data_IF_107831255419
#
_entry.id   IF_107831255419
#
_cell.length_a   1.000
_cell.length_b   1.000
_cell.length_c   1.000
_cell.angle_alpha   90.00
_cell.angle_beta   90.00
_cell.angle_gamma   90.00
#
_symmetry.space_group_name_H-M   'P 1'
#
loop_
_entity.id
_entity.type
_entity.pdbx_description
1 polymer ?
#
# COMPACT_ATOMS: atom_id res chain seq x y z
N UNK A 1 -0.50 -11.14 -14.05
CA UNK A 1 -0.17 -12.16 -13.50
C UNK A 1 0.79 -10.89 -12.73
N UNK A 2 1.88 -10.21 -12.99
CA UNK A 2 2.91 -9.98 -12.45
C UNK A 2 2.31 -8.84 -11.38
N UNK A 3 0.98 -7.71 -12.41
CA UNK A 3 0.24 -6.73 -11.44
C UNK A 3 -0.52 -6.81 -10.21
N UNK A 4 -0.91 -8.38 -10.55
CA UNK A 4 -1.59 -9.26 -9.44
C UNK A 4 -0.90 -9.27 -8.19
N UNK A 5 0.43 -10.18 -8.36
CA UNK A 5 1.50 -10.61 -7.40
C UNK A 5 1.67 -9.15 -6.51
N UNK A 6 2.17 -7.85 -7.47
CA UNK A 6 2.57 -7.07 -7.17
C UNK A 6 1.47 -6.32 -5.61
N UNK A 7 0.20 -6.31 -6.23
CA UNK A 7 -0.51 -6.03 -5.79
C UNK A 7 -0.80 -6.74 -4.39
N UNK A 8 -1.40 -8.43 -4.23
CA UNK A 8 -0.87 -8.73 -3.40
C UNK A 8 0.06 -8.73 -2.38
N UNK A 9 1.34 -8.70 -2.52
CA UNK A 9 2.85 -8.13 -1.90
C UNK A 9 2.84 -7.42 -1.32
N UNK A 10 1.91 -6.09 -1.68
CA UNK A 10 1.77 -4.84 -0.97
C UNK A 10 0.53 -4.82 -0.04
N UNK A 11 -0.96 -5.69 -0.55
CA UNK A 11 -1.65 -5.86 0.35
C UNK A 11 -1.11 -6.94 1.56
N UNK A 12 -0.24 -8.09 1.56
CA UNK A 12 0.17 -8.74 2.73
C UNK A 12 0.83 -7.80 3.30
N UNK A 13 1.90 -7.18 3.02
CA UNK A 13 2.47 -6.64 3.59
C UNK A 13 2.08 -4.96 4.66
N UNK A 14 0.92 -4.71 3.99
CA UNK A 14 0.19 -3.97 4.31
C UNK A 14 -0.93 -4.19 5.69
N UNK A 15 -1.55 -5.79 5.65
CA UNK A 15 -2.10 -6.74 6.80
C UNK A 15 -0.84 -6.93 7.93
N UNK A 16 0.45 -7.80 7.55
CA UNK A 16 1.74 -7.55 8.28
C UNK A 16 1.84 -6.84 9.35
N UNK A 17 2.16 -5.40 8.43
CA UNK A 17 2.44 -4.32 9.28
C UNK A 17 1.60 -4.01 10.02
N UNK A 18 0.24 -4.46 9.48
CA UNK A 18 -1.01 -3.52 11.08
C UNK A 18 -1.13 -4.50 11.97
N UNK A 19 -1.31 -5.78 11.69
CA UNK A 19 -0.95 -7.09 12.50
C UNK A 19 0.14 -6.62 13.82
N UNK A 20 1.13 -6.55 13.29
CA UNK A 20 2.78 -5.99 13.74
C UNK A 20 2.61 -5.07 14.57
N UNK A 21 1.83 -3.55 14.51
CA UNK A 21 1.65 -2.83 15.09
C UNK A 21 1.04 -2.78 15.80
N UNK A 22 -0.17 -3.21 15.37
CA UNK A 22 -1.75 -3.93 16.73
C UNK A 22 -0.78 -4.47 17.72
N UNK A 23 0.16 -5.79 17.41
CA UNK A 23 0.57 -6.55 18.74
C UNK A 23 1.29 -5.58 19.83
N UNK A 24 2.35 -4.72 18.79
CA UNK A 24 3.42 -4.05 19.70
C UNK A 24 2.68 -2.79 20.51
N UNK A 25 1.80 -2.39 20.01
CA UNK A 25 1.22 -1.35 20.81
C UNK A 25 -0.06 -2.19 22.20
N UNK A 26 -0.16 -3.54 21.92
CA UNK A 26 -0.75 -4.12 22.82
C UNK A 26 -0.14 -4.36 24.02
N UNK A 27 1.61 -4.84 23.66
CA UNK A 27 2.60 -5.02 24.38
C UNK A 27 3.32 -3.90 24.95
N UNK A 28 2.77 -2.53 24.76
CA UNK A 28 2.83 -1.51 25.40
C UNK A 28 1.60 -0.96 26.17
N UNK A 29 0.86 -1.79 26.37
CA UNK A 29 -0.40 -1.31 27.36
C UNK A 29 -1.09 -0.28 26.55
N UNK A 30 -1.30 0.05 25.32
CA UNK A 30 -1.96 1.05 24.59
C UNK A 30 -3.13 0.40 23.93
N UNK A 31 -4.26 1.00 24.63
CA UNK A 31 -6.05 0.80 24.48
C UNK A 31 -6.03 0.30 22.79
N UNK A 32 -6.37 -0.74 21.77
CA UNK A 32 -6.79 -0.41 20.46
C UNK A 32 -7.95 -1.22 20.56
N UNK A 33 -8.47 -1.17 21.71
CA UNK A 33 -10.05 -1.64 21.06
C UNK A 33 -10.71 -0.27 20.73
N UNK A 34 -11.26 -0.45 19.16
CA UNK A 34 -12.03 0.22 18.81
C UNK A 34 -13.04 -0.21 18.60
N UNK A 35 -14.58 0.88 19.18
CA UNK A 35 -15.86 -0.09 18.92
C UNK A 35 -15.87 -0.45 17.43
N UNK A 36 -17.13 -1.35 17.27
CA UNK A 36 -17.75 -1.80 15.71
C UNK A 36 -17.07 -0.90 14.48
N UNK A 37 -17.74 0.55 15.11
CA UNK A 37 -17.42 1.68 14.08
C UNK A 37 -15.86 1.70 13.65
N UNK A 38 -14.57 1.15 14.23
CA UNK A 38 -13.30 1.19 13.77
C UNK A 38 -13.24 0.04 13.31
N UNK A 39 -13.90 -1.39 13.53
CA UNK A 39 -13.29 -2.59 12.69
C UNK A 39 -14.30 -2.67 10.98
N UNK A 40 -15.19 -1.62 11.27
CA UNK A 40 -15.44 -1.20 9.90
C UNK A 40 -14.78 -0.26 9.52
N UNK A 41 -14.25 0.74 9.72
CA UNK A 41 -13.68 1.86 8.89
C UNK A 41 -12.20 1.07 8.70
N UNK A 42 -11.87 -0.18 9.31
CA UNK A 42 -10.72 -1.02 8.99
C UNK A 42 -10.73 -1.90 7.84
N UNK A 43 -12.03 -2.52 7.91
CA UNK A 43 -12.30 -3.03 6.49
C UNK A 43 -12.62 -2.45 5.21
N UNK A 44 -13.20 -1.40 5.70
CA UNK A 44 -13.38 -0.04 4.19
C UNK A 44 -11.98 0.09 3.53
N UNK A 45 -11.02 0.55 4.60
CA UNK A 45 -9.83 0.98 4.40
C UNK A 45 -9.27 -0.18 3.55
N UNK A 46 -8.92 -1.41 3.83
CA UNK A 46 -8.25 -3.03 3.29
C UNK A 46 -9.09 -2.88 1.97
N UNK A 47 -10.39 -2.71 1.71
CA UNK A 47 -10.64 -3.04 0.66
C UNK A 47 -10.74 -1.76 -0.53
N UNK A 48 -10.85 -0.77 0.21
CA UNK A 48 -9.77 0.66 -1.20
C UNK A 48 -8.54 0.36 -1.46
N UNK A 49 -7.56 0.24 -0.10
CA UNK A 49 -6.54 -0.39 -0.32
C UNK A 49 -5.81 -1.31 -1.34
N UNK A 50 -6.74 -2.18 -1.37
CA UNK A 50 -6.56 -3.15 -2.34
C UNK A 50 -6.84 -2.99 -3.71
N UNK A 51 -8.01 -2.33 -4.02
CA UNK A 51 -8.59 -1.61 -5.10
C UNK A 51 -7.52 -0.39 -6.00
N UNK A 52 -7.25 0.09 -5.23
CA UNK A 52 -6.03 1.54 -5.31
C UNK A 52 -5.03 0.72 -5.77
N UNK A 53 -4.26 -0.30 -4.76
CA UNK A 53 -3.24 -1.23 -5.28
C UNK A 53 -3.12 -1.81 -7.00
N UNK A 54 -4.10 -2.36 -7.09
CA UNK A 54 -4.53 -2.95 -8.27
C UNK A 54 -4.67 -1.96 -9.41
N UNK A 55 -4.98 -0.93 -9.06
CA UNK A 55 -4.65 0.51 -9.97
C UNK A 55 -3.71 1.06 -10.15
N UNK A 56 -2.98 1.37 -9.11
CA UNK A 56 -1.63 1.76 -9.13
C UNK A 56 -0.76 0.52 -9.99
N UNK A 57 -0.54 -0.86 -9.73
CA UNK A 57 -0.26 -2.03 -11.07
C UNK A 57 -0.60 -1.42 -12.25
N UNK A 58 -1.86 -1.85 -12.43
CA UNK A 58 -2.58 -1.88 -13.89
C UNK A 58 -1.67 -0.62 -14.32
N UNK A 59 -2.15 0.54 -13.77
CA UNK A 59 -1.69 1.92 -14.70
C UNK A 59 -0.51 2.20 -14.86
N UNK A 60 0.45 0.97 -14.13
CA UNK A 60 1.90 1.22 -14.13
C UNK A 60 2.52 0.86 -15.48
N UNK A 61 1.50 -0.47 -16.32
CA UNK A 61 1.42 -1.52 -17.37
C UNK A 61 1.41 -0.46 -18.33
N UNK A 62 -0.07 0.51 -17.95
CA UNK A 62 -0.14 0.94 -19.32
C UNK A 62 0.58 2.47 -19.50
N UNK A 63 0.99 2.92 -18.37
CA UNK A 63 1.78 4.06 -18.62
C UNK A 63 3.02 4.63 -17.48
N UNK A 64 4.20 3.67 -17.74
CA UNK A 64 5.09 3.75 -16.98
C UNK A 64 6.14 4.65 -16.95
N UNK A 65 5.81 5.85 -17.77
CA UNK A 65 6.41 7.25 -17.36
C UNK A 65 5.80 8.16 -16.61
N UNK A 66 4.66 7.38 -15.92
CA UNK A 66 3.78 7.87 -15.08
C UNK A 66 3.78 7.86 -14.17
N UNK A 67 4.08 6.61 -13.98
CA UNK A 67 3.58 5.00 -12.90
C UNK A 67 4.34 5.97 -11.12
N UNK A 68 5.27 7.10 -10.67
CA UNK A 68 5.13 7.65 -10.11
C UNK A 68 4.49 8.76 -9.05
N UNK A 69 3.65 9.50 -10.69
CA UNK A 69 2.57 10.63 -10.13
C UNK A 69 1.05 9.50 -10.03
N UNK A 70 0.90 7.95 -10.43
CA UNK A 70 -0.01 7.48 -10.49
C UNK A 70 0.29 7.27 -8.62
N UNK A 71 1.50 6.50 -8.30
CA UNK A 71 1.30 5.90 -6.67
C UNK A 71 1.02 6.97 -6.21
N UNK A 72 1.81 8.48 -6.41
CA UNK A 72 1.57 9.21 -5.20
C UNK A 72 -0.24 9.74 -5.67
N UNK A 73 -1.03 10.29 -6.51
CA UNK A 73 -1.69 10.29 -6.70
C UNK A 73 -2.98 9.46 -6.14
N UNK A 74 -2.77 7.67 -6.30
CA UNK A 74 -3.34 6.79 -5.51
C UNK A 74 -3.16 6.48 -3.81
N UNK A 75 -2.17 7.25 -3.94
CA UNK A 75 -1.80 7.60 -2.05
C UNK A 75 -2.53 8.38 -1.29
N UNK A 76 -2.77 9.30 -2.13
CA UNK A 76 -3.42 10.48 -1.93
C UNK A 76 -4.60 10.48 -1.52
N UNK A 77 -5.44 9.50 -2.98
CA UNK A 77 -6.75 9.12 -2.41
C UNK A 77 -6.59 8.22 -1.22
N UNK A 78 -6.05 7.39 -1.52
CA UNK A 78 -6.51 6.35 -0.23
C UNK A 78 -6.12 7.32 1.43
N UNK A 79 -5.28 8.08 1.33
CA UNK A 79 -5.05 9.29 2.98
C UNK A 79 -5.81 10.43 2.67
N UNK A 80 -6.66 10.66 1.65
CA UNK A 80 -8.03 11.41 1.70
C UNK A 80 -9.28 10.63 2.03
N UNK A 81 -9.65 9.57 1.51
CA UNK A 81 -10.61 8.88 1.80
C UNK A 81 -10.64 8.40 3.24
N UNK A 82 -9.14 8.02 3.68
CA UNK A 82 -8.59 7.31 5.09
C UNK A 82 -9.25 8.45 6.28
N UNK A 83 -9.11 9.77 5.97
CA UNK A 83 -9.03 11.15 6.94
C UNK A 83 -10.50 11.04 6.78
N UNK A 84 -11.75 10.67 5.85
CA UNK A 84 -12.62 10.76 5.93
C UNK A 84 -13.46 9.99 6.69
N UNK A 85 -12.70 8.73 6.74
CA UNK A 85 -13.49 7.70 7.49
C UNK A 85 -13.06 7.08 8.32
N UNK A 86 -11.97 8.15 8.68
CA UNK A 86 -10.84 8.14 10.19
C UNK A 86 -10.41 9.24 11.01
N UNK A 87 -10.92 10.29 11.27
CA UNK A 87 -10.91 11.50 11.17
C UNK A 87 -9.85 11.67 12.40
N UNK A 88 -8.56 12.05 12.06
CA UNK A 88 -8.35 11.91 13.13
C UNK A 88 -8.21 12.93 14.51
N UNK A 89 -9.34 14.22 14.05
CA UNK A 89 -9.48 14.93 14.97
C UNK A 89 -10.69 15.28 15.30
N UNK A 90 -11.72 13.83 15.19
CA UNK A 90 -12.62 12.91 15.70
C UNK A 90 -12.33 13.00 16.91
N UNK A 91 -13.60 13.02 18.30
CA UNK A 91 -13.33 12.32 19.63
C UNK A 91 -13.47 11.21 20.08
N UNK A 92 -13.55 10.47 18.84
CA UNK A 92 -13.79 8.79 18.98
C UNK A 92 -12.61 8.57 17.79
N UNK A 93 -12.10 9.22 17.59
CA UNK A 93 -10.64 8.31 16.67
C UNK A 93 -9.39 8.57 17.32
N UNK A 94 -8.70 7.29 17.78
CA UNK A 94 -7.29 7.88 17.91
C UNK A 94 -6.39 8.30 17.15
N UNK A 95 -5.80 9.73 16.98
CA UNK A 95 -4.51 9.69 16.02
C UNK A 95 -4.00 9.00 15.78
N UNK A 96 -2.86 8.10 16.72
CA UNK A 96 -1.97 7.21 16.15
C UNK A 96 -2.51 6.02 15.66
N UNK A 97 -4.20 5.80 15.57
CA UNK A 97 -4.11 4.57 14.71
C UNK A 97 -4.70 4.90 13.47
N UNK A 98 -4.80 6.20 12.82
CA UNK A 98 -4.56 6.79 11.25
C UNK A 98 -3.85 6.85 10.90
N UNK A 99 -2.48 7.53 12.07
CA UNK A 99 -1.02 7.38 11.16
C UNK A 99 -0.66 6.54 11.69
N UNK A 100 -0.90 4.85 11.78
CA UNK A 100 -0.80 3.88 11.76
C UNK A 100 -0.89 3.18 10.22
N UNK A 101 -2.38 3.28 10.10
CA UNK A 101 -2.92 2.80 8.71
C UNK A 101 -2.14 3.73 7.58
N UNK A 102 -1.63 5.07 7.72
CA UNK A 102 -1.30 5.72 6.97
C UNK A 102 0.22 5.59 6.12
N UNK A 103 0.90 4.48 7.79
CA UNK A 103 2.16 4.02 7.12
C UNK A 103 2.22 2.65 6.63
N UNK A 104 0.91 2.14 7.26
CA UNK A 104 0.95 0.35 6.62
C UNK A 104 1.01 0.71 4.80
N UNK A 105 -0.21 1.86 4.50
CA UNK A 105 -0.30 2.13 2.99
C UNK A 105 0.60 3.09 2.22
N UNK A 106 1.21 3.43 3.01
CA UNK A 106 2.61 4.26 2.39
C UNK A 106 3.83 3.41 1.92
N UNK A 107 4.11 1.97 3.20
CA UNK A 107 4.73 0.96 3.07
C UNK A 107 4.62 0.12 1.52
N UNK A 108 3.29 -0.21 1.81
CA UNK A 108 2.19 -1.45 0.50
C UNK A 108 2.49 -0.22 -1.00
N UNK A 109 1.90 0.76 -0.78
CA UNK A 109 2.31 1.45 -2.25
C UNK A 109 3.60 2.03 -2.85
N UNK A 110 4.86 2.05 -1.44
CA UNK A 110 6.48 2.24 -1.86
C UNK A 110 6.84 0.79 -2.12
N UNK A 111 6.63 -0.27 -1.75
CA UNK A 111 6.81 -2.07 -2.52
C UNK A 111 6.17 -2.06 -3.79
N UNK A 112 5.17 -1.84 -3.73
CA UNK A 112 5.21 -1.83 -5.31
C UNK A 112 5.65 -0.90 -5.93
N UNK A 113 5.46 -0.01 -6.40
CA UNK A 113 6.57 1.06 -7.02
C UNK A 113 7.78 0.63 -7.20
N UNK A 114 8.69 -0.06 -6.04
CA UNK A 114 10.29 -0.69 -5.96
C UNK A 114 9.68 -2.25 -6.74
N UNK A 115 9.00 -2.85 -6.55
CA UNK A 115 8.78 -3.78 -7.56
C UNK A 115 8.52 -3.47 -8.99
N UNK A 116 7.81 -2.40 -9.58
CA UNK A 116 7.74 -1.82 -10.49
C UNK A 116 9.10 -1.41 -11.14
N UNK A 117 10.35 -0.70 -10.57
CA UNK A 117 11.48 -0.46 -10.47
C UNK A 117 12.20 -1.29 -11.24
N UNK A 118 12.31 -2.62 -10.33
CA UNK A 118 13.61 -3.67 -9.98
C UNK A 118 12.99 -4.62 -11.60
N UNK A 119 11.32 -4.69 -12.03
CA UNK A 119 11.37 -5.56 -12.84
C UNK A 119 11.85 -4.99 -14.44
N UNK A 120 11.76 -3.70 -14.62
CA UNK A 120 12.18 -2.68 -15.98
C UNK A 120 14.06 -2.96 -15.59
N UNK A 121 14.85 -3.04 -14.34
CA UNK A 121 15.90 -3.03 -14.43
C UNK A 121 16.26 -4.91 -15.11
N UNK A 122 15.15 -5.69 -14.64
CA UNK A 122 15.71 -7.08 -14.69
C UNK A 122 15.22 -7.43 -16.59
N UNK A 123 14.41 -6.33 -16.93
CA UNK A 123 13.73 -6.96 -18.40
C UNK A 123 14.78 -5.99 -19.06
N UNK A 124 15.65 -4.83 -18.81
CA UNK A 124 16.66 -4.73 -19.52
C UNK A 124 17.89 -4.95 -19.63
N UNK A 125 18.31 -5.83 -18.44
CA UNK A 125 19.43 -6.07 -18.03
C UNK A 125 19.34 -7.81 -19.02
N UNK A 126 18.25 -8.75 -19.09
CA UNK A 126 18.22 -9.72 -19.81
C UNK A 126 17.77 -9.51 -21.39
N UNK A 127 17.68 -8.25 -22.04
CA UNK A 127 17.76 -7.93 -23.26
C UNK A 127 19.39 -7.37 -23.74
N UNK A 128 20.46 -7.03 -22.73
CA UNK A 128 21.60 -7.05 -23.27
C UNK A 128 21.91 -8.17 -22.98
N UNK A 129 22.04 -9.30 -22.53
CA UNK A 129 22.44 -10.49 -22.36
C UNK A 129 22.23 -11.41 -23.36
N UNK A 130 20.88 -11.17 -24.00
CA UNK A 130 20.43 -11.82 -25.07
C UNK A 130 21.16 -11.36 -26.37
N UNK A 131 21.33 -10.41 -26.53
CA UNK A 131 22.35 -9.36 -27.99
C UNK A 131 23.64 -9.49 -27.65
N UNK A 132 24.37 -10.20 -26.51
CA UNK A 132 25.96 -10.40 -26.75
C UNK A 132 25.85 -12.14 -26.46
N UNK A 133 24.98 -13.24 -26.58
CA UNK A 133 24.98 -13.91 -26.89
C UNK A 133 24.60 -14.19 -28.30
N UNK A 134 24.16 -13.61 -29.22
CA UNK A 134 23.46 -13.42 -30.88
C UNK A 134 24.73 -12.43 -31.58
N UNK A 135 25.74 -12.35 -30.87
CA UNK A 135 27.02 -11.58 -31.80
C UNK A 135 28.39 -12.56 -31.60
#
# INVERSE_FOLDING_TARGET
>A
MQALLLSASAVLLFVYLHETAVSMAASRGLSLRGGISWGIALHLALYVFVALSVLQNAAAVRWPARRIRVAVLVWLIFAGFLTLLANPFAPWAHPYRWALLLFCSTAGFALSLAGQNLWLLIQRRGFTVRLRSDA
#
